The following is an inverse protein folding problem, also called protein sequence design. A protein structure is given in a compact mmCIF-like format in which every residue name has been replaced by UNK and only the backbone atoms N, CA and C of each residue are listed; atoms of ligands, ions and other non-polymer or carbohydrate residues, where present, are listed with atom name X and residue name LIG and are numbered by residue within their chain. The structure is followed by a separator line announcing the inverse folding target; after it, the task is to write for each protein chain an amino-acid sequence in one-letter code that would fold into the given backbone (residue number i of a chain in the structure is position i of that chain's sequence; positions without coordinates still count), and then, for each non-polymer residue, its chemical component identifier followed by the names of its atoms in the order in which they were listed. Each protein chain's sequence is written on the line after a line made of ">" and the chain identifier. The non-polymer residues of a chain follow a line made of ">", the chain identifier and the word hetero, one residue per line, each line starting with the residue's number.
data_IF_178536287114
#
_entry.id   IF_178536287114
#
_cell.length_a   1.000
_cell.length_b   1.000
_cell.length_c   1.000
_cell.angle_alpha   90.00
_cell.angle_beta   90.00
_cell.angle_gamma   90.00
#
_symmetry.space_group_name_H-M   'P 1'
#
loop_
_entity.id
_entity.type
_entity.pdbx_description
1 polymer ?
#
# COMPACT_ATOMS: atom_id res chain seq x y z
N UNK A 1 -10.98 9.65 -10.48
CA UNK A 1 -10.04 9.17 -10.32
C UNK A 1 -9.07 9.83 -10.01
N UNK A 2 -8.01 11.23 -11.06
CA UNK A 2 -7.21 12.10 -9.98
C UNK A 2 -6.92 12.45 -9.33
N UNK A 3 -8.60 12.94 -8.32
CA UNK A 3 -8.54 13.36 -6.94
C UNK A 3 -7.86 12.19 -6.18
N UNK A 4 -8.40 10.79 -6.34
CA UNK A 4 -8.32 9.55 -5.70
C UNK A 4 -7.07 9.13 -5.33
N UNK A 5 -6.34 9.51 -6.88
CA UNK A 5 -4.85 9.09 -6.87
C UNK A 5 -3.94 10.55 -5.89
N UNK A 6 -4.20 11.50 -6.38
CA UNK A 6 -3.53 12.56 -5.76
C UNK A 6 -4.05 12.15 -4.04
N UNK A 7 -5.05 12.08 -3.37
CA UNK A 7 -5.11 11.90 -2.28
C UNK A 7 -4.66 10.74 -1.17
N UNK A 8 -4.30 9.63 -2.39
CA UNK A 8 -3.93 8.07 -1.64
C UNK A 8 -2.04 8.73 -2.20
N UNK A 9 -1.70 9.41 -2.75
CA UNK A 9 0.14 9.57 -2.90
C UNK A 9 0.12 10.46 -1.83
N UNK A 10 -0.56 11.38 -1.60
CA UNK A 10 -0.24 12.47 -0.44
C UNK A 10 -0.40 12.01 0.90
N UNK A 11 -0.94 10.84 1.12
CA UNK A 11 -1.36 9.86 2.48
C UNK A 11 -0.17 8.75 2.52
N UNK A 12 0.40 8.50 1.33
CA UNK A 12 1.32 7.30 1.51
C UNK A 12 2.42 8.17 1.88
N UNK A 13 3.03 9.26 1.13
CA UNK A 13 4.08 9.95 1.26
C UNK A 13 3.85 10.61 2.94
N UNK A 14 2.90 10.89 3.40
CA UNK A 14 2.88 11.65 4.77
C UNK A 14 2.99 10.56 5.44
N UNK A 15 2.61 9.44 5.61
CA UNK A 15 2.82 8.52 6.19
C UNK A 15 4.16 7.86 6.26
N UNK A 16 4.93 7.96 5.45
CA UNK A 16 6.34 7.58 4.90
C UNK A 16 7.31 8.57 6.14
N UNK A 17 7.00 10.18 5.43
CA UNK A 17 8.08 10.93 5.79
C UNK A 17 7.56 11.15 7.69
N UNK A 18 6.60 11.85 8.37
CA UNK A 18 6.07 11.09 9.30
C UNK A 18 6.77 9.88 9.99
N UNK A 19 6.72 8.54 9.96
CA UNK A 19 7.38 7.77 10.71
C UNK A 19 9.04 7.55 10.40
N UNK A 20 9.67 8.37 9.19
CA UNK A 20 10.63 8.78 9.26
C UNK A 20 11.44 9.73 10.78
N UNK A 21 10.57 10.69 10.88
CA UNK A 21 11.30 11.43 11.76
C UNK A 21 11.26 11.18 12.70
N UNK A 22 9.91 10.16 13.12
CA UNK A 22 10.25 9.05 14.14
C UNK A 22 10.91 7.86 14.48
N UNK A 23 11.84 7.87 13.76
CA UNK A 23 12.70 6.86 13.15
C UNK A 23 12.36 5.64 13.26
N UNK A 24 10.61 5.61 13.04
CA UNK A 24 9.85 4.20 13.05
C UNK A 24 9.96 3.83 11.80
N UNK A 25 10.28 3.64 10.97
CA UNK A 25 10.43 3.46 9.78
C UNK A 25 9.45 2.06 9.18
N UNK A 26 9.66 0.92 10.07
CA UNK A 26 8.83 -0.44 10.03
C UNK A 26 7.78 -0.02 10.29
N UNK A 27 7.45 0.74 10.91
CA UNK A 27 5.84 0.91 11.36
C UNK A 27 5.41 1.47 10.43
N UNK A 28 5.96 2.59 10.02
CA UNK A 28 5.41 3.50 8.92
C UNK A 28 5.03 2.88 7.78
N UNK A 29 5.75 1.66 7.23
CA UNK A 29 5.56 0.82 5.96
C UNK A 29 4.44 -0.47 6.45
N UNK A 30 4.46 -0.84 7.71
CA UNK A 30 3.33 -1.95 8.02
C UNK A 30 2.17 -0.87 8.07
N UNK A 31 1.82 0.46 8.15
CA UNK A 31 0.87 1.19 8.28
C UNK A 31 0.39 1.36 6.80
N UNK A 32 1.16 1.58 5.93
CA UNK A 32 0.88 1.64 4.52
C UNK A 32 0.45 0.54 3.73
N UNK A 33 0.68 -0.67 4.22
CA UNK A 33 0.61 -2.00 4.34
C UNK A 33 -1.13 -2.26 4.39
N UNK A 34 -1.57 -1.93 5.66
CA UNK A 34 -2.76 -1.77 6.28
C UNK A 34 -3.59 -0.78 5.88
N UNK A 35 -3.49 0.40 4.85
CA UNK A 35 -3.49 1.08 4.20
C UNK A 35 -4.05 0.85 3.22
N UNK A 36 -3.18 -0.22 2.47
CA UNK A 36 -3.36 -1.03 0.60
C UNK A 36 -4.70 -2.04 0.83
N UNK A 37 -4.53 -2.59 2.29
CA UNK A 37 -5.30 -3.83 1.86
C UNK A 37 -6.71 -3.39 2.53
N UNK A 38 -7.09 -1.61 3.14
CA UNK A 38 -7.99 -1.62 3.61
C UNK A 38 -8.94 -0.88 2.40
N UNK A 39 -8.15 -0.25 1.50
CA UNK A 39 -8.06 0.40 0.24
C UNK A 39 -8.87 0.01 -0.73
N UNK A 40 -7.84 -1.69 -1.45
CA UNK A 40 -8.18 -2.50 -2.05
C UNK A 40 -9.22 -3.35 -1.54
N UNK A 41 -9.45 -3.65 -0.60
CA UNK A 41 -10.66 -4.23 0.26
C UNK A 41 -12.12 -3.34 -0.28
N UNK A 42 -12.28 -2.04 0.12
CA UNK A 42 -13.28 -1.01 -0.33
C UNK A 42 -13.49 -1.45 -1.77
N UNK A 43 -12.15 -1.06 -2.87
CA UNK A 43 -12.47 -0.75 -3.88
C UNK A 43 -13.03 -1.89 -4.61
N UNK A 44 -12.22 -2.65 -3.84
CA UNK A 44 -12.72 -4.31 -4.94
C UNK A 44 -14.49 -4.84 -4.66
N UNK A 45 -14.69 -4.00 -3.13
CA UNK A 45 -16.56 -4.45 -2.85
C UNK A 45 -17.03 -3.24 -4.02
N UNK A 46 -16.32 -2.15 -4.30
CA UNK A 46 -17.00 -1.56 -5.29
C UNK A 46 -16.94 -1.82 -6.76
N UNK A 47 -16.49 -3.31 -6.84
CA UNK A 47 -15.92 -3.57 -8.38
C UNK A 47 -15.22 -2.99 -9.68
N UNK A 48 -14.32 -1.87 -8.73
CA UNK A 48 -13.84 -0.73 -9.54
C UNK A 48 -12.25 -1.01 -8.98
N UNK A 49 -11.78 -2.49 -10.22
CA UNK A 49 -10.74 -3.12 -9.93
C UNK A 49 -9.63 -1.85 -10.76
N UNK A 50 -9.93 -0.90 -11.64
CA UNK A 50 -9.53 0.12 -12.70
C UNK A 50 -8.68 1.13 -11.33
N UNK A 51 -9.20 1.01 -10.31
CA UNK A 51 -8.71 2.09 -9.25
C UNK A 51 -7.39 0.90 -8.39
N UNK A 52 -7.58 -0.28 -8.45
CA UNK A 52 -6.92 -1.06 -7.63
C UNK A 52 -5.99 -1.08 -8.57
N UNK A 53 -5.61 -1.00 -9.78
CA UNK A 53 -4.34 -1.01 -10.55
C UNK A 53 -3.56 0.59 -10.29
N UNK A 54 -4.44 1.86 -10.75
CA UNK A 54 -3.65 2.72 -10.25
C UNK A 54 -2.97 3.17 -8.91
N UNK A 55 -3.39 2.63 -7.90
CA UNK A 55 -2.68 2.68 -6.70
C UNK A 55 -1.36 1.50 -6.73
N UNK A 56 -1.83 0.17 -7.68
CA UNK A 56 -0.56 -0.66 -7.77
C UNK A 56 0.82 -0.14 -8.27
N UNK A 57 0.05 0.85 -9.31
CA UNK A 57 1.34 1.33 -10.50
C UNK A 57 2.07 2.97 -9.34
N UNK A 58 1.06 3.38 -8.49
CA UNK A 58 1.72 4.41 -7.70
C UNK A 58 2.63 3.87 -6.72
N UNK A 59 2.24 2.68 -6.29
CA UNK A 59 2.75 1.67 -4.83
C UNK A 59 3.99 1.58 -5.53
N UNK A 60 4.36 0.80 -7.20
CA UNK A 60 5.42 0.79 -7.38
C UNK A 60 6.37 1.47 -7.28
N UNK A 61 5.98 3.42 -7.86
CA UNK A 61 6.71 4.28 -8.36
C UNK A 61 7.24 4.73 -6.94
N UNK A 62 6.42 4.87 -5.83
CA UNK A 62 6.73 4.90 -4.57
C UNK A 62 7.99 4.30 -3.83
N UNK A 63 7.88 2.71 -4.04
CA UNK A 63 8.64 1.48 -3.64
C UNK A 63 9.81 2.35 -4.43
N UNK A 64 10.24 2.36 -5.82
CA UNK A 64 11.23 2.86 -6.64
C UNK A 64 11.79 4.07 -5.96
N UNK A 65 11.14 4.93 -5.50
CA UNK A 65 11.54 6.18 -4.80
C UNK A 65 12.23 5.93 -3.67
N UNK A 66 11.84 5.38 -2.48
CA UNK A 66 12.50 4.93 -1.30
C UNK A 66 13.39 4.05 -1.85
N UNK A 67 13.38 2.58 -2.46
CA UNK A 67 14.54 2.47 -2.74
C UNK A 67 15.97 2.91 -3.39
N UNK A 68 15.37 4.39 -4.26
CA UNK A 68 16.61 4.70 -4.73
C UNK A 68 17.05 6.12 -3.81
N UNK A 69 16.08 6.36 -2.99
CA UNK A 69 16.57 7.84 -2.14
C UNK A 69 17.05 7.23 -1.12
N UNK A 70 18.84 7.47 -1.22
CA UNK A 70 19.60 6.79 0.32
C UNK A 70 20.13 8.51 0.90
N UNK A 71 19.34 8.99 0.74
CA UNK A 71 19.68 10.82 1.14
C UNK A 71 18.47 11.24 1.99
N UNK A 72 17.36 10.81 1.65
CA UNK A 72 15.96 11.73 2.16
C UNK A 72 15.09 10.50 2.41
N UNK A 73 15.44 9.00 2.43
CA UNK A 73 14.72 7.80 3.30
C UNK A 73 15.39 7.53 3.64
N UNK A 74 15.87 7.01 4.75
CA UNK A 74 17.16 6.67 5.55
C UNK A 74 16.21 5.36 6.29
N UNK A 75 15.10 4.13 5.34
CA UNK A 75 14.48 3.18 5.56
C UNK A 75 14.86 1.87 5.48
N UNK A 76 15.81 2.09 4.07
CA UNK A 76 16.70 0.57 4.05
C UNK A 76 18.20 0.81 4.05
N UNK A 77 18.81 0.26 5.21
CA UNK A 77 20.50 -0.14 5.00
C UNK A 77 20.07 -1.16 4.34
N UNK A 78 21.32 -0.93 2.70
CA UNK A 78 21.94 -2.51 2.02
C UNK A 78 22.20 -3.37 2.21
N UNK A 79 22.43 -3.67 3.43
CA UNK A 79 22.77 -4.95 4.28
C UNK A 79 21.84 -5.91 4.86
N UNK A 80 20.19 -5.02 5.13
CA UNK A 80 19.01 -5.39 5.54
C UNK A 80 18.12 -6.26 4.48
N UNK A 81 18.79 -6.98 3.65
CA UNK A 81 17.99 -7.89 2.65
C UNK A 81 16.57 -8.21 3.00
N UNK A 82 16.49 -8.87 4.37
CA UNK A 82 15.38 -9.73 5.18
C UNK A 82 14.20 -8.71 5.00
N UNK A 83 15.09 -7.42 5.54
CA UNK A 83 13.75 -6.15 5.83
C UNK A 83 12.81 -5.82 4.76
N UNK A 84 13.90 -6.06 3.58
CA UNK A 84 13.12 -5.62 2.01
C UNK A 84 12.56 -6.04 1.70
N UNK A 85 12.95 -7.85 1.99
CA UNK A 85 12.05 -8.90 1.49
C UNK A 85 10.56 -8.71 1.96
N UNK A 86 11.00 -8.60 3.90
CA UNK A 86 9.66 -8.77 4.28
C UNK A 86 8.22 -7.81 4.31
N UNK A 87 9.07 -6.70 3.89
CA UNK A 87 7.91 -5.13 3.22
C UNK A 87 7.51 -5.78 2.19
N UNK A 88 8.14 -5.99 0.66
CA UNK A 88 7.59 -6.67 -0.02
C UNK A 88 6.75 -7.24 -0.28
N UNK A 89 6.94 -8.80 0.64
CA UNK A 89 5.82 -10.14 0.89
C UNK A 89 4.81 -8.91 1.50
N UNK A 90 5.11 -8.38 2.47
CA UNK A 90 3.63 -7.99 3.02
C UNK A 90 2.50 -7.00 2.53
N UNK A 91 3.28 -6.45 1.60
CA UNK A 91 2.28 -5.16 0.63
C UNK A 91 1.76 -6.53 -0.02
N UNK A 92 2.34 -7.01 -1.02
CA UNK A 92 1.87 -8.03 -1.93
C UNK A 92 0.87 -9.20 -1.18
N UNK A 93 0.88 -9.56 0.06
CA UNK A 93 0.17 -10.33 0.59
C UNK A 93 -1.17 -9.14 1.56
N UNK A 94 -1.01 -8.28 0.94
CA UNK A 94 -1.96 -6.89 1.72
C UNK A 94 -2.73 -6.89 0.64
N UNK A 95 -2.50 -6.43 -0.45
CA UNK A 95 -3.17 -6.56 -1.66
C UNK A 95 -3.76 -7.58 -1.89
N UNK A 96 -3.38 -8.89 -2.46
CA UNK A 96 -4.04 -10.23 -2.50
C UNK A 96 -5.09 -10.22 -1.16
N UNK A 97 -4.93 -10.34 0.26
CA UNK A 97 -6.36 -10.66 0.72
C UNK A 97 -7.29 -9.64 0.60
N UNK A 98 -6.57 -8.33 0.26
CA UNK A 98 -7.73 -7.23 0.24
C UNK A 98 -8.87 -7.52 -1.28
N UNK A 99 -8.09 -7.75 -1.90
CA UNK A 99 -8.46 -8.50 -3.24
C UNK A 99 -9.63 -9.47 -3.27
N UNK A 100 -9.27 -10.40 -2.12
CA UNK A 100 -9.59 -11.76 -2.16
C UNK A 100 -11.17 -11.26 -1.02
N UNK A 101 -10.96 -10.76 -0.15
CA UNK A 101 -12.12 -10.74 0.64
C UNK A 101 -12.86 -9.50 0.33
N UNK A 102 -12.50 -8.60 -0.89
CA UNK A 102 -13.04 -7.55 -1.43
C UNK A 102 -14.09 -7.94 -2.50
N UNK A 103 -13.81 -9.30 -3.16
CA UNK A 103 -14.79 -10.07 -4.27
C UNK A 103 -15.50 -10.97 -3.33
N UNK A 104 -15.25 -11.67 -2.20
CA UNK A 104 -16.01 -12.66 -1.23
C UNK A 104 -17.23 -12.17 -0.78
N UNK A 105 -16.86 -10.30 -0.15
CA UNK A 105 -18.33 -9.52 0.20
C UNK A 105 -18.62 -8.95 -0.73
N UNK A 106 -18.44 -8.75 -1.83
CA UNK A 106 -19.52 -8.37 -3.21
C UNK A 106 -20.33 -9.76 -3.75
N UNK A 107 -19.88 -10.90 -3.57
CA UNK A 107 -20.19 -11.75 -4.02
C UNK A 107 -21.17 -12.52 -3.08
N UNK A 108 -21.45 -12.03 -1.69
CA UNK A 108 -21.97 -12.68 -0.55
C UNK A 108 -23.48 -11.11 -0.73
N UNK A 109 -23.07 -9.88 -0.95
CA UNK A 109 -24.03 -8.89 -1.10
C UNK A 109 -25.28 -8.77 -2.13
N UNK A 110 -24.47 -9.23 -3.19
CA UNK A 110 -25.31 -9.64 -4.49
C UNK A 110 -25.70 -11.14 -4.15
N UNK A 111 -25.64 -12.13 -3.63
CA UNK A 111 -26.80 -12.90 -3.16
C UNK A 111 -27.56 -12.55 -2.14
N UNK A 112 -27.57 -11.67 -1.35
CA UNK A 112 -28.86 -11.16 -0.69
C UNK A 112 -29.66 -9.99 -0.70
N UNK A 113 -29.68 -10.05 -1.98
CA UNK A 113 -30.67 -9.03 -3.04
C UNK A 113 -30.65 -10.06 -3.79
#
# INVERSE_FOLDING_TARGET
>A
MVIFIWLFTTVVFGVVYLFQILHLNLLGLQLIALLILYVSFRESKNNHYWRIFAMDVIMFFVVLILYHSHHTFTYINPNDVEKLILIILSIIIAQCVGIFWGRQFYKHNKKTD
#
